data_IF_106279077494
#
_entry.id   IF_106279077494
#
_cell.length_a   1.000
_cell.length_b   1.000
_cell.length_c   1.000
_cell.angle_alpha   90.00
_cell.angle_beta   90.00
_cell.angle_gamma   90.00
#
_symmetry.space_group_name_H-M   'P 1'
#
loop_
_entity.id
_entity.type
_entity.pdbx_description
1 polymer ?
#
# COMPACT_ATOMS: atom_id res chain seq x y z
N UNK A 1 27.48 -3.42 5.77
CA UNK A 1 26.73 -3.53 6.39
C UNK A 1 25.61 -2.64 6.60
N UNK A 2 24.81 -2.29 6.39
CA UNK A 2 23.59 -1.44 6.34
C UNK A 2 23.63 -0.58 7.32
N UNK A 3 23.48 0.85 7.85
CA UNK A 3 23.68 1.01 8.91
C UNK A 3 21.75 2.30 8.93
N UNK A 4 20.98 2.21 9.91
CA UNK A 4 20.48 3.53 9.56
C UNK A 4 20.40 4.81 9.75
N UNK A 5 20.35 5.46 8.77
CA UNK A 5 20.70 6.78 8.50
C UNK A 5 19.64 7.48 9.51
N UNK A 6 18.79 7.15 10.20
CA UNK A 6 17.50 7.83 10.84
C UNK A 6 17.79 7.17 12.37
N UNK A 7 17.19 7.97 13.14
CA UNK A 7 17.61 7.50 14.81
C UNK A 7 16.10 6.62 14.86
N UNK A 8 17.09 5.47 16.33
CA UNK A 8 15.88 4.51 16.50
C UNK A 8 14.37 5.16 16.81
N UNK A 9 14.18 6.02 17.40
CA UNK A 9 12.73 6.56 17.73
C UNK A 9 12.10 7.44 16.36
N UNK A 10 12.97 8.02 15.57
CA UNK A 10 11.94 7.99 14.08
C UNK A 10 11.65 6.56 13.39
N UNK A 11 13.06 5.81 13.48
CA UNK A 11 12.46 4.56 12.66
C UNK A 11 11.40 3.68 13.49
N UNK A 12 11.34 4.18 14.67
CA UNK A 12 10.44 3.06 15.50
C UNK A 12 8.55 3.95 15.43
N UNK A 13 9.02 5.05 15.41
CA UNK A 13 7.73 5.95 14.66
C UNK A 13 6.99 5.46 13.61
N UNK A 14 7.71 5.39 12.51
CA UNK A 14 7.42 4.89 11.15
C UNK A 14 6.96 3.79 11.28
N UNK A 15 7.73 2.79 11.63
CA UNK A 15 7.45 1.83 11.56
C UNK A 15 6.05 1.51 12.37
N UNK A 16 5.77 2.10 13.56
CA UNK A 16 4.08 2.18 13.76
C UNK A 16 3.16 2.53 13.06
N UNK A 17 3.70 3.52 12.21
CA UNK A 17 2.46 4.31 11.41
C UNK A 17 2.36 3.11 9.94
N UNK A 18 3.48 2.53 9.41
CA UNK A 18 3.43 1.70 8.44
C UNK A 18 2.48 0.72 8.77
N UNK A 19 2.49 0.33 10.26
CA UNK A 19 1.87 -0.88 10.67
C UNK A 19 0.82 -0.65 10.54
N UNK A 20 0.10 0.38 11.30
CA UNK A 20 -1.14 0.99 11.04
C UNK A 20 -2.02 1.04 9.61
N UNK A 21 -1.02 1.42 8.98
CA UNK A 21 -1.46 1.62 7.23
C UNK A 21 -1.69 0.10 6.44
N UNK A 22 -0.82 -0.32 7.14
CA UNK A 22 -0.88 -1.89 6.49
C UNK A 22 -2.15 -2.46 7.20
N UNK A 23 -2.34 -2.33 8.28
CA UNK A 23 -3.93 -2.63 8.77
C UNK A 23 -5.13 -2.59 7.95
N UNK A 24 -5.23 -1.34 8.08
CA UNK A 24 -6.13 -0.27 7.56
C UNK A 24 -6.40 -0.67 6.05
N UNK A 25 -4.86 -0.62 5.37
CA UNK A 25 -5.20 -1.00 3.82
C UNK A 25 -5.95 -2.96 3.58
N UNK A 26 -5.25 -3.36 4.42
CA UNK A 26 -5.65 -4.86 4.34
C UNK A 26 -7.20 -5.20 4.59
N UNK A 27 -7.88 -4.32 5.55
CA UNK A 27 -8.80 -4.26 5.98
C UNK A 27 -10.13 -3.83 5.10
N UNK A 28 -9.33 -2.81 4.35
CA UNK A 28 -10.22 -1.96 2.99
C UNK A 28 -10.16 -3.13 1.97
N UNK A 29 -9.38 -3.45 1.45
CA UNK A 29 -9.06 -5.17 0.74
C UNK A 29 -10.14 -5.74 0.80
N UNK A 30 -10.28 -6.27 2.20
CA UNK A 30 -10.75 -7.33 2.66
C UNK A 30 -12.58 -7.01 2.41
N UNK A 31 -12.85 -5.53 2.08
CA UNK A 31 -13.85 -5.33 2.23
C UNK A 31 -14.71 -4.98 0.73
N UNK A 32 -13.44 -4.74 0.23
CA UNK A 32 -13.94 -4.35 -1.50
C UNK A 32 -13.69 -6.05 -1.89
N UNK A 33 -12.72 -6.72 -1.90
CA UNK A 33 -12.62 -7.59 -2.37
C UNK A 33 -13.05 -8.95 -1.86
N UNK A 34 -12.22 -10.17 -2.33
CA UNK A 34 -11.95 -11.69 -1.74
C UNK A 34 -10.85 -11.93 -2.04
N UNK A 35 -10.11 -12.39 -0.83
CA UNK A 35 -8.68 -12.99 -0.98
C UNK A 35 -8.46 -13.98 -1.42
N UNK A 36 -7.33 -13.99 -2.32
CA UNK A 36 -7.73 -15.08 -3.48
C UNK A 36 -6.20 -15.93 -3.55
N UNK A 37 -5.13 -15.43 -2.60
CA UNK A 37 -4.28 -16.19 -2.30
C UNK A 37 -3.82 -15.94 -0.46
N UNK A 38 -2.16 -16.08 -0.68
CA UNK A 38 -2.29 -16.07 0.74
C UNK A 38 -0.63 -15.07 0.99
N UNK A 39 -0.93 -14.22 0.24
CA UNK A 39 -0.04 -12.73 -0.08
C UNK A 39 -0.66 -11.55 0.31
N UNK A 40 -0.07 -10.79 0.33
CA UNK A 40 -0.55 -9.00 0.57
C UNK A 40 -0.49 -8.86 -1.05
N UNK A 41 -1.67 -8.21 -1.24
CA UNK A 41 -1.87 -7.79 -2.50
C UNK A 41 -2.62 -8.63 -3.25
N UNK A 42 -3.21 -10.11 -2.83
CA UNK A 42 -3.54 -11.08 -3.31
C UNK A 42 -5.29 -11.21 -3.23
N UNK A 43 -5.77 -9.95 -4.04
CA UNK A 43 -7.23 -9.68 -3.59
C UNK A 43 -8.30 -9.58 -5.30
N UNK A 44 -9.48 -10.36 -5.26
CA UNK A 44 -10.22 -10.27 -6.34
C UNK A 44 -11.28 -8.83 -5.91
N UNK A 45 -11.78 -8.68 -6.93
CA UNK A 45 -12.56 -7.72 -6.90
C UNK A 45 -14.55 -8.01 -6.66
N UNK A 46 -14.81 -7.56 -5.74
CA UNK A 46 -16.49 -8.39 -5.42
C UNK A 46 -16.91 -7.46 -6.61
N UNK A 47 -17.67 -8.93 -7.39
CA UNK A 47 -18.38 -8.17 -8.45
C UNK A 47 -19.95 -8.57 -7.83
N UNK A 48 -21.22 -7.51 -8.23
CA UNK A 48 -22.48 -8.04 -8.28
C UNK A 48 -22.97 -7.85 -8.93
N UNK A 49 -23.95 -8.49 -8.79
CA UNK A 49 -25.28 -8.95 -9.98
C UNK A 49 -26.54 -8.46 -9.90
N UNK A 50 -26.44 -7.31 -10.48
CA UNK A 50 -27.58 -5.89 -10.12
C UNK A 50 -28.92 -6.44 -10.90
N UNK A 51 -28.62 -6.74 -11.81
CA UNK A 51 -30.17 -7.27 -13.13
C UNK A 51 -29.97 -7.12 -14.31
N UNK A 52 -30.97 -7.38 -14.98
CA UNK A 52 -31.17 -7.65 -16.44
C UNK A 52 -31.38 -6.75 -17.53
N UNK A 53 -31.58 -5.38 -17.03
CA UNK A 53 -31.89 -4.37 -17.93
C UNK A 53 -30.52 -3.71 -18.57
N UNK A 54 -30.30 -3.29 -19.59
CA UNK A 54 -29.20 -2.58 -20.40
C UNK A 54 -28.42 -1.33 -19.49
N UNK A 55 -30.00 -0.70 -18.95
CA UNK A 55 -29.04 0.93 -17.79
C UNK A 55 -28.30 0.09 -16.66
N UNK A 56 -29.26 -0.71 -15.77
CA UNK A 56 -28.66 -1.37 -14.89
C UNK A 56 -27.23 -1.79 -15.13
N UNK A 57 -27.44 -2.62 -16.35
CA UNK A 57 -25.81 -3.36 -16.67
C UNK A 57 -24.61 -2.35 -16.51
N UNK A 58 -25.31 -1.24 -17.94
CA UNK A 58 -24.33 -0.46 -17.61
C UNK A 58 -23.76 0.19 -16.84
N UNK A 59 -24.76 0.34 -15.52
CA UNK A 59 -24.10 1.03 -14.36
C UNK A 59 -23.07 0.11 -13.61
N UNK A 60 -24.05 -0.99 -13.63
CA UNK A 60 -22.88 -2.19 -12.89
C UNK A 60 -21.59 -2.47 -13.29
N UNK A 61 -21.84 -2.21 -14.65
CA UNK A 61 -20.16 -2.56 -15.23
C UNK A 61 -19.18 -1.24 -15.00
N UNK A 62 -19.50 -0.01 -15.14
CA UNK A 62 -18.78 0.97 -14.85
C UNK A 62 -18.11 0.67 -13.19
N UNK A 63 -19.29 0.54 -12.32
CA UNK A 63 -19.13 0.99 -10.69
C UNK A 63 -18.14 -0.25 -10.68
N UNK A 64 -18.12 -1.69 -11.58
CA UNK A 64 -16.65 -2.50 -11.38
C UNK A 64 -15.88 -2.16 -11.58
N UNK A 65 -15.65 -1.46 -12.89
CA UNK A 65 -14.77 -0.49 -13.34
C UNK A 65 -13.96 0.04 -12.53
N UNK A 66 -14.54 1.00 -11.78
CA UNK A 66 -14.00 2.00 -10.26
C UNK A 66 -13.78 1.30 -9.45
N UNK A 67 -14.00 0.37 -8.83
CA UNK A 67 -13.62 -0.72 -8.12
C UNK A 67 -12.45 -1.66 -8.24
N UNK A 68 -12.11 -1.82 -9.24
CA UNK A 68 -11.20 -2.69 -9.78
C UNK A 68 -10.03 -1.20 -9.69
N UNK A 69 -10.29 -0.23 -9.70
CA UNK A 69 -9.10 0.83 -10.20
C UNK A 69 -8.95 1.38 -8.61
N UNK A 70 -10.00 1.23 -7.94
CA UNK A 70 -9.54 1.63 -6.31
C UNK A 70 -8.74 0.49 -5.90
N UNK A 71 -8.90 -0.98 -6.33
CA UNK A 71 -8.24 -1.71 -5.34
C UNK A 71 -6.68 -1.99 -5.54
N UNK A 72 -6.59 -1.93 -7.05
CA UNK A 72 -5.42 -1.79 -7.85
C UNK A 72 -4.55 -0.79 -6.76
N UNK A 73 -5.02 0.47 -7.02
CA UNK A 73 -4.60 1.38 -6.14
C UNK A 73 -3.94 0.95 -4.92
N UNK A 74 -5.13 0.62 -3.92
CA UNK A 74 -5.00 0.35 -2.53
C UNK A 74 -3.70 -1.20 -2.68
N UNK A 75 -3.33 -1.84 -3.53
CA UNK A 75 -3.02 -2.86 -3.32
C UNK A 75 -1.13 -2.62 -3.75
N UNK A 76 -0.92 -1.43 -4.49
CA UNK A 76 0.01 -0.70 -4.98
C UNK A 76 0.65 0.15 -3.79
N UNK A 77 -0.21 0.32 -2.76
CA UNK A 77 -0.22 1.58 -1.42
C UNK A 77 0.39 0.20 -0.40
N UNK A 78 -0.14 -1.14 -0.60
CA UNK A 78 0.07 -1.81 0.58
C UNK A 78 1.27 -2.22 -0.11
N UNK A 79 1.35 -2.56 -1.18
CA UNK A 79 3.04 -3.15 -1.73
C UNK A 79 4.31 -2.50 -1.30
N UNK A 80 4.43 -1.03 -1.32
CA UNK A 80 5.11 0.13 -0.73
C UNK A 80 5.20 0.06 0.72
N UNK A 81 3.80 -0.21 2.02
CA UNK A 81 4.48 -0.32 2.84
C UNK A 81 4.68 -1.64 3.20
N UNK A 82 4.52 -2.31 2.53
CA UNK A 82 5.42 -4.09 2.81
C UNK A 82 6.90 -3.79 2.47
N UNK A 83 7.02 -3.28 1.46
CA UNK A 83 8.86 -3.05 1.12
C UNK A 83 9.17 -1.96 1.91
N UNK A 84 8.35 -0.87 2.75
CA UNK A 84 9.02 -0.14 3.64
C UNK A 84 9.06 -0.99 4.94
N UNK A 85 8.38 -1.54 5.10
CA UNK A 85 8.49 -2.72 6.52
C UNK A 85 9.95 -3.56 6.08
N UNK A 86 9.85 -4.60 5.28
CA UNK A 86 10.88 -4.83 5.16
C UNK A 86 12.17 -4.09 5.23
N UNK A 87 12.41 -2.99 4.53
CA UNK A 87 13.70 -2.10 4.96
C UNK A 87 13.93 -1.85 6.31
N UNK A 88 12.90 -1.45 7.14
CA UNK A 88 13.32 -1.32 8.42
C UNK A 88 13.86 -2.38 8.87
N UNK A 89 13.57 -4.06 8.40
CA UNK A 89 13.94 -4.92 8.96
C UNK A 89 15.42 -5.43 8.24
N UNK A 90 15.70 -4.65 7.56
CA UNK A 90 17.24 -5.12 6.77
C UNK A 90 17.62 -3.67 6.82
N UNK A 91 17.52 -2.94 7.73
CA UNK A 91 18.23 -1.64 8.16
C UNK A 91 19.00 -0.45 6.99
N UNK A 92 17.90 -0.96 5.86
CA UNK A 92 18.17 0.12 4.45
C UNK A 92 16.83 1.27 4.82
N UNK A 93 15.71 1.20 5.72
CA UNK A 93 15.26 2.27 5.83
C UNK A 93 15.51 3.81 5.73
N UNK A 94 14.59 4.16 4.52
CA UNK A 94 15.00 5.60 4.28
C UNK A 94 15.63 6.32 3.30
N UNK A 95 16.24 5.13 2.25
CA UNK A 95 17.46 5.59 1.51
C UNK A 95 16.62 5.38 0.40
N UNK A 96 17.21 6.06 -0.61
CA UNK A 96 16.35 5.97 -1.74
C UNK A 96 16.70 4.88 -2.49
N UNK A 97 15.32 4.00 -3.21
CA UNK A 97 15.53 2.56 -3.88
C UNK A 97 16.75 2.35 -5.05
N UNK A 98 16.81 3.77 -5.90
CA UNK A 98 17.46 4.01 -7.17
C UNK A 98 18.69 4.47 -7.03
N UNK A 99 19.37 5.37 -5.66
CA UNK A 99 20.58 6.01 -5.40
C UNK A 99 21.40 5.56 -4.64
N UNK A 100 20.43 5.45 -3.36
CA UNK A 100 20.79 4.85 -1.93
C UNK A 100 21.58 5.94 -0.93
N UNK A 101 20.95 7.24 -1.42
CA UNK A 101 21.32 8.25 -0.74
C UNK A 101 19.85 8.56 0.29
N UNK A 102 20.06 8.93 1.27
CA UNK A 102 18.97 9.04 1.93
C UNK A 102 17.98 9.94 1.93
N UNK A 103 16.63 9.65 1.98
CA UNK A 103 15.83 10.31 1.78
C UNK A 103 15.32 11.77 2.69
N UNK A 104 14.89 13.22 2.32
CA UNK A 104 14.38 13.80 3.12
C UNK A 104 13.63 13.55 4.23
N UNK A 105 14.34 13.78 5.37
CA UNK A 105 13.31 13.49 6.59
C UNK A 105 12.14 13.60 6.36
N UNK A 106 11.63 15.31 5.98
CA UNK A 106 10.19 15.77 5.75
C UNK A 106 9.56 15.17 4.71
N UNK A 107 10.04 14.39 3.92
CA UNK A 107 9.28 13.83 2.79
C UNK A 107 9.13 11.87 3.48
N UNK A 108 9.73 11.38 4.59
CA UNK A 108 9.28 10.78 5.11
C UNK A 108 8.39 10.77 6.29
N UNK A 109 8.13 12.37 7.08
CA UNK A 109 7.04 12.11 7.61
C UNK A 109 5.84 12.44 7.19
N UNK A 110 5.85 12.69 5.97
CA UNK A 110 4.57 12.88 5.19
C UNK A 110 4.18 11.40 4.36
N UNK A 111 5.15 11.31 4.16
CA UNK A 111 4.75 9.85 3.12
C UNK A 111 6.13 8.44 3.97
N UNK A 112 5.31 7.97 5.17
CA UNK A 112 6.69 7.18 5.48
C UNK A 112 6.61 5.92 4.32
N UNK A 113 6.20 5.26 3.26
CA UNK A 113 6.42 4.56 2.36
C UNK A 113 7.30 4.84 1.45
N UNK A 114 7.70 6.49 1.79
CA UNK A 114 8.64 6.91 0.39
C UNK A 114 9.92 5.68 -0.17
N UNK A 115 9.50 5.30 -1.24
CA UNK A 115 10.96 5.10 -1.84
C UNK A 115 11.96 5.95 -2.72
N UNK A 116 11.98 7.35 -2.97
CA UNK A 116 12.79 8.45 -3.31
C UNK A 116 12.59 9.86 -2.80
N UNK A 117 13.36 9.89 -3.18
CA UNK A 117 13.71 11.79 -2.01
C UNK A 117 12.92 12.34 -3.77
N UNK A 118 11.93 12.27 -4.31
CA UNK A 118 11.36 13.22 -4.86
C UNK A 118 9.66 13.44 -4.64
#
# INVERSE_FOLDING_TARGET
MAKDVFDKQFIASQKARLEAEKARLEAELARNGKKVGSGAGDYAPAYQDYGTDEESNAAEYAQFETNIAIEQGQEQELGRVLRALERIEKGSYGLDVSTGKPINRKRLEVFPAAEADI
#
